data_IF_730414587865
#
_entry.id   IF_730414587865
#
_cell.length_a   1.000
_cell.length_b   1.000
_cell.length_c   1.000
_cell.angle_alpha   90.00
_cell.angle_beta   90.00
_cell.angle_gamma   90.00
#
_symmetry.space_group_name_H-M   'P 1'
#
loop_
_entity.id
_entity.type
_entity.pdbx_description
1 polymer ?
#
# COMPACT_ATOMS: atom_id res chain seq x y z
N UNK A 1 -14.89 22.59 -12.25
CA UNK A 1 -14.84 20.65 -13.07
C UNK A 1 -15.37 19.81 -12.28
N UNK A 2 -16.45 18.88 -12.71
CA UNK A 2 -16.77 18.08 -11.60
C UNK A 2 -15.86 16.99 -11.27
N UNK A 3 -15.64 17.25 -9.68
CA UNK A 3 -14.71 16.12 -9.21
C UNK A 3 -15.03 14.80 -8.90
N UNK A 4 -16.72 14.38 -9.36
CA UNK A 4 -17.17 13.24 -8.95
C UNK A 4 -17.49 12.11 -9.86
N UNK A 5 -16.90 12.47 -11.25
CA UNK A 5 -16.53 11.49 -12.08
C UNK A 5 -15.20 11.33 -12.91
N UNK A 6 -15.23 10.13 -13.65
CA UNK A 6 -13.89 10.04 -14.09
C UNK A 6 -14.40 9.50 -15.49
N UNK A 7 -13.82 9.18 -16.61
CA UNK A 7 -13.80 8.84 -18.09
C UNK A 7 -13.57 7.61 -18.39
N UNK A 8 -14.06 6.56 -18.61
CA UNK A 8 -13.08 5.04 -18.94
C UNK A 8 -12.85 5.26 -20.01
N UNK A 9 -11.29 5.27 -20.10
CA UNK A 9 -10.74 5.27 -21.29
C UNK A 9 -10.39 3.84 -22.05
N UNK A 10 -10.48 2.63 -21.03
CA UNK A 10 -10.13 1.06 -21.30
C UNK A 10 -11.10 0.66 -20.37
N UNK A 11 -11.92 -0.63 -21.23
CA UNK A 11 -12.22 -0.57 -22.57
C UNK A 11 -12.70 0.73 -22.79
N UNK A 12 -12.42 1.17 -24.43
CA UNK A 12 -12.85 2.11 -25.38
C UNK A 12 -14.00 2.65 -24.78
N UNK A 13 -14.85 3.05 -23.98
CA UNK A 13 -16.29 3.23 -24.24
C UNK A 13 -16.39 4.57 -23.78
N UNK A 14 -15.57 5.36 -23.66
CA UNK A 14 -15.27 7.14 -23.03
C UNK A 14 -16.81 7.49 -21.85
N UNK A 15 -16.83 6.74 -21.58
CA UNK A 15 -18.29 6.16 -20.23
C UNK A 15 -17.68 7.22 -19.23
N UNK A 16 -18.97 8.21 -18.98
CA UNK A 16 -18.87 8.79 -17.25
C UNK A 16 -18.85 8.23 -16.42
N UNK A 17 -17.98 7.65 -15.16
CA UNK A 17 -18.61 6.94 -14.06
C UNK A 17 -18.51 7.35 -12.76
N UNK A 18 -19.10 7.38 -12.23
CA UNK A 18 -18.79 7.59 -10.89
C UNK A 18 -17.63 7.56 -9.88
N UNK A 19 -17.02 8.18 -9.35
CA UNK A 19 -15.68 8.13 -8.61
C UNK A 19 -16.32 6.49 -7.49
N UNK A 20 -17.18 7.37 -6.50
CA UNK A 20 -17.69 6.74 -5.75
C UNK A 20 -17.96 5.32 -5.45
N UNK A 21 -17.02 4.38 -5.19
CA UNK A 21 -17.49 2.98 -4.95
C UNK A 21 -17.13 2.17 -6.24
N UNK A 22 -16.48 3.29 -7.32
CA UNK A 22 -15.91 2.82 -8.31
C UNK A 22 -14.50 1.26 -8.29
N UNK A 23 -14.05 1.48 -7.68
CA UNK A 23 -12.84 0.74 -6.94
C UNK A 23 -13.24 0.04 -5.86
N UNK A 24 -14.32 0.04 -4.50
CA UNK A 24 -15.11 -0.46 -4.08
C UNK A 24 -15.65 -1.59 -4.85
N UNK A 25 -16.53 -1.38 -5.84
CA UNK A 25 -17.07 -2.41 -6.43
C UNK A 25 -16.42 -3.22 -7.63
N UNK A 26 -15.54 -2.86 -7.67
CA UNK A 26 -14.38 -3.14 -8.81
C UNK A 26 -14.38 -5.24 -8.68
N UNK A 27 -14.83 -5.82 -9.80
CA UNK A 27 -14.18 -7.10 -8.95
C UNK A 27 -12.48 -7.22 -8.46
N UNK A 28 -12.18 -8.19 -7.52
CA UNK A 28 -10.95 -8.83 -7.72
C UNK A 28 -11.22 -10.27 -7.31
N UNK A 29 -10.61 -11.01 -8.17
CA UNK A 29 -10.97 -11.97 -8.48
C UNK A 29 -10.63 -13.17 -6.95
N UNK A 30 -11.66 -13.23 -6.33
CA UNK A 30 -11.82 -14.27 -5.41
C UNK A 30 -11.50 -15.70 -5.96
N UNK A 31 -11.15 -16.57 -5.14
CA UNK A 31 -11.01 -17.77 -5.00
C UNK A 31 -9.53 -18.41 -4.70
N UNK A 32 -8.49 -17.60 -4.22
CA UNK A 32 -7.24 -17.86 -4.36
C UNK A 32 -7.16 -19.56 -3.38
N UNK A 33 -6.31 -20.18 -3.34
CA UNK A 33 -6.01 -20.94 -2.54
C UNK A 33 -5.88 -20.52 -1.09
N UNK A 34 -6.14 -21.49 0.19
CA UNK A 34 -5.50 -21.30 1.36
C UNK A 34 -4.40 -20.18 0.95
N UNK A 35 -3.81 -19.81 2.41
CA UNK A 35 -2.51 -19.58 2.27
C UNK A 35 -2.59 -18.18 0.85
N UNK A 36 -3.13 -18.10 0.23
CA UNK A 36 -2.54 -17.30 -0.73
C UNK A 36 -3.03 -15.91 -1.45
N UNK A 37 -2.12 -14.76 -0.48
CA UNK A 37 -3.47 -13.93 -0.88
C UNK A 37 -3.91 -13.20 -1.84
N UNK A 38 -4.70 -12.46 -2.75
CA UNK A 38 -4.54 -11.83 -3.50
C UNK A 38 -4.18 -10.22 -2.88
N UNK A 39 -2.74 -10.22 -4.16
CA UNK A 39 -2.24 -9.04 -4.21
C UNK A 39 -2.40 -8.04 -5.19
N UNK A 40 -2.57 -6.27 -5.07
CA UNK A 40 -2.85 -5.97 -6.07
C UNK A 40 -1.80 -4.55 -5.53
N UNK A 41 -2.01 -3.50 -6.93
CA UNK A 41 -0.97 -2.15 -6.52
C UNK A 41 -2.36 -1.12 -7.22
N UNK A 42 -1.06 0.28 -7.36
CA UNK A 42 -2.06 0.98 -8.30
C UNK A 42 -0.84 2.18 -8.93
N UNK A 43 -0.64 2.55 -9.70
CA UNK A 43 0.42 3.69 -10.31
C UNK A 43 -1.42 4.60 -10.91
N UNK A 44 -0.54 6.10 -10.31
CA UNK A 44 -0.95 6.96 -11.50
C UNK A 44 0.38 7.49 -12.66
N UNK A 45 -0.04 7.27 -13.80
CA UNK A 45 1.40 8.36 -14.09
C UNK A 45 0.88 8.61 -15.47
N UNK A 46 1.56 10.42 -15.71
CA UNK A 46 1.76 10.80 -17.00
C UNK A 46 1.28 9.72 -18.33
N UNK A 47 0.89 10.28 -19.59
CA UNK A 47 1.02 9.61 -20.46
C UNK A 47 1.68 9.24 -21.69
N UNK A 48 3.26 9.77 -21.22
CA UNK A 48 4.58 8.98 -21.48
C UNK A 48 5.09 8.29 -19.97
N UNK A 49 4.27 7.63 -19.08
CA UNK A 49 4.53 6.52 -17.98
C UNK A 49 5.67 6.90 -16.94
N UNK A 50 5.50 8.32 -16.79
CA UNK A 50 6.13 9.27 -15.13
C UNK A 50 5.34 9.08 -14.56
N UNK A 51 6.15 8.55 -13.17
CA UNK A 51 5.40 8.72 -11.71
C UNK A 51 5.74 9.86 -10.76
N UNK A 52 6.58 10.23 -11.49
CA UNK A 52 7.07 11.44 -10.68
C UNK A 52 7.87 12.22 -11.66
N UNK A 53 8.11 13.73 -11.29
CA UNK A 53 9.26 14.41 -12.22
C UNK A 53 9.94 15.21 -10.98
N UNK A 54 10.50 15.75 -11.62
CA UNK A 54 11.92 16.96 -10.58
C UNK A 54 11.21 18.08 -10.48
N UNK A 55 10.63 18.18 -9.47
CA UNK A 55 10.28 19.54 -8.61
C UNK A 55 11.24 20.54 -8.94
N UNK A 56 10.74 21.81 -9.65
CA UNK A 56 11.56 23.08 -10.07
C UNK A 56 12.17 23.96 -8.98
N UNK A 57 11.37 23.81 -7.74
CA UNK A 57 12.10 24.88 -6.26
C UNK A 57 13.54 23.76 -5.51
N UNK A 58 12.93 22.81 -5.72
CA UNK A 58 14.11 21.46 -4.62
C UNK A 58 14.74 20.45 -5.06
N UNK A 59 14.61 19.92 -6.03
CA UNK A 59 15.08 19.43 -7.45
C UNK A 59 14.50 17.71 -6.72
N UNK A 60 13.27 17.55 -5.90
CA UNK A 60 13.48 16.37 -5.14
C UNK A 60 12.12 15.85 -6.69
N UNK A 61 12.38 14.60 -6.85
CA UNK A 61 11.19 14.14 -7.39
C UNK A 61 9.89 14.00 -6.65
N UNK A 62 8.97 14.20 -7.02
CA UNK A 62 7.42 14.22 -7.08
C UNK A 62 6.33 13.60 -7.91
N UNK A 63 5.40 13.09 -7.51
CA UNK A 63 3.88 13.11 -8.03
C UNK A 63 3.58 14.51 -8.72
N UNK A 64 3.43 14.83 -9.61
CA UNK A 64 2.89 15.65 -10.23
C UNK A 64 1.79 16.11 -9.75
N UNK A 65 1.04 17.61 -9.36
CA UNK A 65 -0.10 17.35 -9.14
C UNK A 65 -1.35 17.37 -10.14
N UNK A 66 -1.07 17.60 -11.29
CA UNK A 66 -2.35 17.07 -12.13
C UNK A 66 -2.82 15.75 -12.18
N UNK A 67 -1.83 14.81 -11.66
CA UNK A 67 -1.98 13.54 -11.82
C UNK A 67 -2.52 12.80 -10.85
N UNK A 68 -1.83 13.30 -9.00
CA UNK A 68 -1.94 13.15 -7.82
C UNK A 68 -2.86 14.09 -7.50
N UNK A 69 -4.74 13.82 -8.04
CA UNK A 69 -5.36 14.79 -7.63
C UNK A 69 -6.64 14.34 -6.84
N UNK A 70 -7.52 15.07 -6.79
CA UNK A 70 -8.60 14.48 -4.95
C UNK A 70 -9.66 13.32 -6.04
N UNK A 71 -9.63 13.33 -7.33
CA UNK A 71 -10.20 11.86 -7.36
C UNK A 71 -9.70 10.60 -7.56
N UNK A 72 -7.63 10.93 -7.88
CA UNK A 72 -7.40 9.77 -7.76
C UNK A 72 -6.76 9.52 -6.12
N UNK A 73 -6.72 10.69 -5.40
CA UNK A 73 -7.34 10.30 -3.60
C UNK A 73 -8.10 9.37 -2.86
N UNK A 74 -9.19 9.82 -4.07
CA UNK A 74 -10.19 8.90 -3.16
C UNK A 74 -10.25 7.28 -4.44
N UNK A 75 -9.72 7.47 -5.31
CA UNK A 75 -9.66 6.02 -5.49
C UNK A 75 -8.75 5.20 -4.81
N UNK A 76 -7.86 6.08 -4.49
CA UNK A 76 -6.89 4.80 -3.66
C UNK A 76 -7.12 4.98 -2.11
N UNK A 77 -8.16 5.59 -1.56
CA UNK A 77 -8.68 5.07 -0.52
C UNK A 77 -9.77 4.24 -0.51
N UNK A 78 -10.40 4.11 -1.67
CA UNK A 78 -11.17 3.04 -1.86
C UNK A 78 -10.42 1.54 -2.23
N UNK A 79 -9.20 1.38 -2.66
CA UNK A 79 -8.26 0.01 -2.87
C UNK A 79 -7.84 0.35 -1.17
N UNK A 80 -7.29 0.97 -0.42
CA UNK A 80 -6.67 0.60 0.53
C UNK A 80 -8.12 0.53 1.68
N UNK A 81 -9.40 0.71 1.50
CA UNK A 81 -10.66 0.43 2.44
C UNK A 81 -10.73 -1.10 2.15
N UNK A 82 -10.54 -1.85 0.76
CA UNK A 82 -10.99 -3.56 0.34
C UNK A 82 -9.63 -4.30 1.08
N UNK A 83 -8.32 -3.81 1.51
CA UNK A 83 -7.18 -4.36 2.12
C UNK A 83 -7.52 -4.89 3.22
N UNK A 84 -6.59 -6.19 3.50
CA UNK A 84 -6.63 -6.35 4.83
C UNK A 84 -5.64 -6.11 5.15
N UNK A 85 -4.44 -5.66 4.30
CA UNK A 85 -2.82 -5.78 5.05
C UNK A 85 -2.38 -4.38 3.46
N UNK A 86 -2.13 -2.93 4.13
CA UNK A 86 -1.17 -2.08 3.61
C UNK A 86 0.55 -3.41 3.25
N UNK A 87 0.87 -3.13 1.70
CA UNK A 87 2.65 -3.61 1.99
C UNK A 87 3.19 -2.21 1.65
N UNK A 88 4.00 -2.04 2.43
CA UNK A 88 4.63 -0.51 2.04
C UNK A 88 6.33 -0.68 2.23
N UNK A 89 7.07 0.66 2.29
CA UNK A 89 8.69 0.20 2.61
C UNK A 89 9.13 1.19 3.72
N UNK A 90 10.46 0.44 4.52
CA UNK A 90 11.43 1.32 5.29
C UNK A 90 11.30 3.44 4.79
N UNK A 91 11.08 3.07 3.49
CA UNK A 91 11.58 4.15 2.74
C UNK A 91 10.16 5.14 2.95
N UNK A 92 9.25 5.10 2.40
CA UNK A 92 7.92 5.73 3.23
C UNK A 92 8.02 6.45 5.16
N UNK A 93 8.50 4.80 5.82
CA UNK A 93 8.41 5.12 6.92
C UNK A 93 9.61 6.65 7.15
N UNK A 94 10.63 6.58 6.81
CA UNK A 94 11.37 8.08 7.07
C UNK A 94 10.83 9.08 6.43
N UNK A 95 10.30 8.94 5.00
CA UNK A 95 9.53 10.25 4.57
C UNK A 95 8.18 10.62 5.80
N UNK A 96 7.64 9.62 6.27
CA UNK A 96 6.69 10.06 6.95
C UNK A 96 7.30 11.12 8.51
N UNK A 97 8.40 10.45 9.13
CA UNK A 97 8.50 10.91 10.19
C UNK A 97 9.39 11.95 9.81
N UNK A 98 9.56 12.45 8.55
CA UNK A 98 10.26 13.60 8.27
C UNK A 98 9.29 15.11 8.12
N UNK A 99 8.25 14.57 7.72
CA UNK A 99 6.66 15.11 7.56
C UNK A 99 6.73 15.37 5.95
N UNK A 100 7.84 14.80 5.35
CA UNK A 100 7.66 14.71 3.52
C UNK A 100 7.00 13.49 2.97
N UNK A 101 6.69 12.65 3.86
CA UNK A 101 5.09 11.88 2.70
C UNK A 101 4.82 12.89 2.50
N UNK A 102 4.42 12.58 1.18
CA UNK A 102 3.48 13.33 0.12
C UNK A 102 2.16 13.10 0.60
N UNK A 103 1.72 11.92 0.89
CA UNK A 103 0.63 11.38 1.69
C UNK A 103 0.29 10.41 2.81
N UNK A 104 -0.09 10.73 3.90
CA UNK A 104 -0.51 9.31 4.87
C UNK A 104 -0.86 8.26 4.47
N UNK A 105 -0.41 7.06 4.86
CA UNK A 105 -1.39 5.67 4.95
C UNK A 105 -3.10 5.88 4.92
N UNK A 106 -3.41 5.19 3.44
CA UNK A 106 -4.94 5.11 3.40
C UNK A 106 -6.03 4.41 4.23
N UNK A 107 -7.08 4.99 4.13
CA UNK A 107 -8.01 4.46 5.00
C UNK A 107 -8.20 5.70 5.88
N UNK A 108 -8.05 7.07 5.50
CA UNK A 108 -8.01 8.75 6.38
C UNK A 108 -9.35 8.62 7.19
N UNK A 109 -9.14 9.60 8.59
CA UNK A 109 -10.06 9.36 9.32
C UNK A 109 -11.11 10.53 9.10
N UNK A 110 -10.42 10.96 7.72
CA UNK A 110 -11.63 12.35 7.18
C UNK A 110 -13.35 11.92 6.97
N UNK A 111 -13.96 13.12 7.48
CA UNK A 111 -15.36 13.00 6.89
C UNK A 111 -16.17 12.53 5.76
N UNK A 112 -15.10 12.83 4.93
CA UNK A 112 -15.10 12.03 3.57
C UNK A 112 -14.70 11.41 2.90
N UNK A 113 -14.57 10.55 3.95
CA UNK A 113 -14.02 8.88 3.52
C UNK A 113 -14.66 7.99 5.06
N UNK A 114 -16.08 8.89 5.91
CA UNK A 114 -16.65 8.02 6.22
C UNK A 114 -17.17 6.56 5.77
N UNK A 115 -17.47 6.87 4.47
CA UNK A 115 -18.16 5.77 3.72
C UNK A 115 -17.37 4.68 3.46
N UNK A 116 -16.15 4.71 3.60
CA UNK A 116 -15.26 3.41 3.41
C UNK A 116 -14.67 2.91 5.03
N UNK A 117 -15.25 3.50 5.84
CA UNK A 117 -15.21 3.06 6.93
C UNK A 117 -16.59 1.89 7.54
N UNK A 118 -17.83 2.62 6.74
CA UNK A 118 -18.65 2.30 6.97
C UNK A 118 -18.85 0.58 6.04
N UNK A 119 -18.20 0.58 4.91
CA UNK A 119 -18.14 0.01 4.09
C UNK A 119 -17.05 -1.81 4.46
N UNK A 120 -16.02 -1.15 5.56
CA UNK A 120 -15.11 -1.86 5.94
C UNK A 120 -16.16 -2.65 7.28
N UNK A 121 -16.93 -2.02 8.10
CA UNK A 121 -17.67 -2.49 9.15
C UNK A 121 -18.76 -3.31 8.34
N UNK A 122 -19.30 -3.29 7.05
CA UNK A 122 -20.70 -4.47 7.07
C UNK A 122 -19.82 -5.41 6.42
N UNK A 123 -18.72 -5.47 5.99
CA UNK A 123 -17.44 -6.60 5.29
C UNK A 123 -16.78 -6.89 6.82
N UNK A 124 -16.79 -6.66 7.77
CA UNK A 124 -16.30 -7.55 9.17
C UNK A 124 -15.03 -7.30 9.02
N UNK A 125 -14.59 -5.63 8.53
CA UNK A 125 -13.00 -5.75 8.30
C UNK A 125 -12.59 -4.81 9.60
N UNK A 126 -11.47 -4.88 9.87
CA UNK A 126 -11.26 -4.11 11.10
C UNK A 126 -10.77 -2.62 10.81
N UNK A 127 -11.62 -1.45 11.25
CA UNK A 127 -11.70 0.03 10.95
C UNK A 127 -10.41 0.74 10.11
N UNK A 128 -9.15 -0.24 10.41
CA UNK A 128 -7.80 0.36 9.57
C UNK A 128 -7.11 -1.24 9.06
N UNK A 129 -6.51 -1.22 8.02
CA UNK A 129 -6.30 -2.24 7.69
C UNK A 129 -4.65 -2.08 8.37
N UNK A 130 -3.66 -3.74 8.73
CA UNK A 130 -2.63 -3.46 9.12
C UNK A 130 -1.73 -3.50 8.36
N UNK A 131 0.07 -3.06 8.18
CA UNK A 131 1.05 -3.06 7.64
C UNK A 131 1.54 -3.62 7.54
N UNK A 132 2.40 -4.18 6.27
CA UNK A 132 3.25 -4.65 6.20
C UNK A 132 4.60 -3.68 6.02
N UNK A 133 5.66 -3.40 6.67
CA UNK A 133 7.23 -3.00 5.98
C UNK A 133 8.16 -3.66 5.04
N UNK A 134 7.73 -3.59 3.55
CA UNK A 134 9.19 -5.07 2.84
C UNK A 134 10.50 -3.56 2.87
N UNK A 135 11.27 -4.21 3.56
CA UNK A 135 12.49 -3.41 3.83
C UNK A 135 13.90 -4.15 4.05
N UNK A 136 15.02 -4.15 3.42
CA UNK A 136 16.47 -4.49 3.33
C UNK A 136 16.77 -4.57 5.04
N UNK A 137 16.34 -2.56 4.92
CA UNK A 137 17.45 -2.40 5.93
C UNK A 137 16.23 -1.64 7.16
N UNK A 138 16.42 -2.22 8.43
CA UNK A 138 15.49 -1.71 9.70
C UNK A 138 15.97 -0.07 10.28
N UNK A 139 16.87 0.61 9.06
CA UNK A 139 16.71 1.99 9.97
C UNK A 139 15.34 3.27 8.90
N UNK A 140 14.47 3.14 10.11
CA UNK A 140 13.05 3.79 10.17
C UNK A 140 13.04 4.04 11.58
N UNK A 141 12.48 5.39 11.87
CA UNK A 141 12.03 5.99 13.89
C UNK A 141 10.51 4.84 13.76
N UNK A 142 10.30 3.99 15.03
CA UNK A 142 8.72 3.67 15.24
C UNK A 142 7.94 4.34 15.04
N UNK A 143 7.13 3.41 13.88
CA UNK A 143 5.95 4.36 13.44
C UNK A 143 4.62 4.30 14.55
N UNK A 144 4.87 5.42 15.07
CA UNK A 144 3.99 5.19 16.91
C UNK A 144 2.91 6.27 16.11
N UNK A 145 2.50 6.91 14.96
CA UNK A 145 1.41 7.08 14.66
C UNK A 145 0.44 6.22 13.62
N UNK A 146 1.23 5.26 13.25
CA UNK A 146 0.33 3.80 12.66
C UNK A 146 0.06 2.74 13.95
N UNK A 147 0.54 2.86 14.78
CA UNK A 147 0.01 1.92 16.29
C UNK A 147 -0.70 2.60 16.96
N UNK A 148 -0.84 4.31 16.82
CA UNK A 148 -1.75 5.01 17.58
C UNK A 148 -3.37 4.70 16.45
N UNK A 149 -3.35 4.23 15.57
CA UNK A 149 -4.11 3.94 14.93
C UNK A 149 -4.98 2.67 15.31
N UNK A 150 -4.25 1.89 16.03
CA UNK A 150 -4.45 0.35 16.39
C UNK A 150 -4.38 -0.68 14.97
N UNK A 151 -2.99 -0.24 14.12
CA UNK A 151 -2.97 -1.12 13.22
C UNK A 151 -1.93 -2.17 13.52
N UNK A 152 -1.62 -3.16 13.69
CA UNK A 152 -0.80 -3.92 13.48
C UNK A 152 0.40 -3.73 12.95
N UNK A 153 1.72 -3.90 12.91
CA UNK A 153 2.83 -3.62 11.31
C UNK A 153 3.51 -5.29 12.12
N UNK A 154 3.66 -5.23 10.82
CA UNK A 154 4.82 -6.32 10.64
C UNK A 154 5.97 -6.20 9.48
N UNK A 155 7.04 -6.25 10.01
CA UNK A 155 8.18 -5.77 9.28
C UNK A 155 9.00 -6.97 8.50
N UNK A 156 9.45 -7.04 6.81
CA UNK A 156 9.60 -8.29 6.49
C UNK A 156 11.00 -7.54 6.19
N UNK A 157 11.72 -8.47 6.57
CA UNK A 157 13.26 -8.46 6.54
C UNK A 157 14.60 -9.32 6.09
N UNK A 158 15.93 -9.17 5.41
CA UNK A 158 16.37 -10.45 5.07
C UNK A 158 17.14 -11.31 6.13
N UNK A 159 17.44 -12.14 6.07
CA UNK A 159 17.76 -13.59 7.41
C UNK A 159 18.98 -12.88 8.36
N UNK A 160 19.87 -12.14 7.84
CA UNK A 160 20.63 -11.09 8.11
C UNK A 160 20.71 -9.88 8.71
N UNK A 161 19.33 -9.66 8.76
CA UNK A 161 19.01 -8.25 9.57
C UNK A 161 19.47 -8.03 10.64
N UNK A 162 19.89 -6.69 11.36
CA UNK A 162 20.40 -6.20 12.52
C UNK A 162 19.22 -6.83 13.46
N UNK A 163 20.29 -7.87 14.79
CA UNK A 163 19.52 -8.66 15.61
C UNK A 163 19.13 -7.03 16.74
N UNK A 164 19.71 -6.14 17.18
CA UNK A 164 19.28 -4.81 17.85
C UNK A 164 18.65 -4.43 17.10
N UNK A 165 18.24 -3.97 15.95
CA UNK A 165 17.44 -3.16 15.35
C UNK A 165 15.91 -3.97 15.67
N UNK A 166 15.90 -5.31 14.97
CA UNK A 166 15.25 -6.29 15.57
C UNK A 166 14.32 -6.10 17.22
N UNK A 167 15.06 -6.15 18.05
CA UNK A 167 14.62 -6.31 18.90
C UNK A 167 14.30 -4.90 19.35
N UNK A 168 14.59 -3.44 19.33
CA UNK A 168 14.52 -2.21 19.24
C UNK A 168 12.89 -1.98 18.62
N UNK A 169 12.21 -2.89 17.25
CA UNK A 169 11.15 -2.55 16.99
C UNK A 169 9.95 -3.76 17.78
N UNK A 170 10.75 -5.38 17.98
CA UNK A 170 9.66 -6.04 19.28
C UNK A 170 9.40 -5.26 20.61
N UNK A 171 10.39 -4.66 20.97
CA UNK A 171 10.00 -4.27 22.03
C UNK A 171 8.59 -2.76 22.04
N UNK A 172 8.88 -2.56 20.88
CA UNK A 172 7.11 -1.68 20.17
C UNK A 172 6.28 -2.49 20.36
N UNK A 173 6.41 -3.66 20.31
CA UNK A 173 4.94 -4.65 19.54
C UNK A 173 5.26 -5.19 17.88
N UNK A 174 5.75 -4.15 17.52
CA UNK A 174 6.21 -4.53 16.07
C UNK A 174 6.88 -6.30 15.78
N UNK A 175 6.27 -6.77 14.82
CA UNK A 175 6.35 -8.29 15.04
C UNK A 175 7.27 -8.28 13.45
N UNK A 176 8.50 -8.85 13.38
CA UNK A 176 9.85 -9.07 12.30
C UNK A 176 10.21 -10.64 11.85
N UNK A 177 9.81 -10.57 10.81
CA UNK A 177 9.54 -12.03 9.93
C UNK A 177 11.07 -11.50 9.20
N UNK A 178 11.95 -12.80 9.14
CA UNK A 178 12.88 -12.92 8.29
C UNK A 178 12.74 -13.43 7.18
N UNK A 179 12.95 -13.68 5.56
CA UNK A 179 13.41 -14.20 4.68
C UNK A 179 14.50 -15.36 5.15
N UNK A 180 14.58 -16.68 4.61
CA UNK A 180 15.47 -17.74 5.00
C UNK A 180 16.89 -17.71 3.67
N UNK A 181 16.77 -16.73 3.50
CA UNK A 181 18.45 -15.81 2.83
C UNK A 181 18.86 -14.71 3.37
N UNK A 182 20.21 -14.51 3.29
CA UNK A 182 20.80 -13.16 3.33
C UNK A 182 20.79 -12.48 2.67
N UNK A 183 20.95 -11.05 2.49
CA UNK A 183 20.71 -10.20 1.43
C UNK A 183 19.54 -9.99 1.10
N UNK A 184 19.21 -10.80 0.86
CA UNK A 184 17.54 -11.10 -0.45
C UNK A 184 16.05 -10.93 0.53
N UNK A 185 15.52 -10.18 -0.15
CA UNK A 185 14.01 -10.13 0.23
C UNK A 185 13.27 -10.69 -0.74
N UNK A 186 13.17 -11.89 -0.47
CA UNK A 186 11.90 -12.78 -1.79
C UNK A 186 10.61 -12.00 -1.34
N UNK A 187 9.90 -11.67 -2.73
CA UNK A 187 8.78 -10.97 -2.47
C UNK A 187 7.64 -12.16 -2.45
N UNK A 188 8.22 -13.27 -3.29
CA UNK A 188 7.03 -14.66 -2.75
C UNK A 188 7.20 -15.03 -1.55
N UNK A 189 8.59 -15.50 -0.95
CA UNK A 189 8.22 -15.90 0.34
C UNK A 189 7.56 -14.95 1.26
N UNK A 190 7.78 -13.40 1.00
CA UNK A 190 7.09 -12.71 2.18
C UNK A 190 5.55 -13.04 1.64
N UNK A 191 5.22 -12.42 0.68
CA UNK A 191 3.77 -12.96 0.36
C UNK A 191 2.80 -13.90 1.00
N UNK A 192 3.86 -15.20 0.59
CA UNK A 192 3.36 -16.43 1.64
C UNK A 192 3.30 -16.74 2.64
N UNK A 193 4.51 -16.23 3.52
CA UNK A 193 4.53 -15.87 5.15
C UNK A 193 3.05 -14.85 5.98
N UNK A 194 2.92 -13.88 4.89
CA UNK A 194 1.45 -12.47 5.36
C UNK A 194 0.71 -13.70 4.90
N UNK A 195 0.48 -14.55 3.99
CA UNK A 195 -1.30 -15.66 3.33
C UNK A 195 -1.08 -16.51 4.67
N UNK A 196 -0.08 -17.20 5.55
CA UNK A 196 0.00 -18.09 6.19
C UNK A 196 -0.34 -17.35 7.55
N UNK A 197 -0.54 -16.59 8.23
CA UNK A 197 -0.64 -15.40 9.17
C UNK A 197 -2.23 -15.30 9.04
N UNK A 198 -2.95 -15.19 7.69
CA UNK A 198 -4.42 -15.28 7.09
C UNK A 198 -4.76 -13.89 6.71
N UNK A 199 -3.96 -13.08 6.29
CA UNK A 199 -3.92 -12.17 5.15
C UNK A 199 -4.60 -12.34 3.74
N UNK A 200 -5.82 -11.63 3.85
CA UNK A 200 -6.29 -12.59 2.28
C UNK A 200 -5.88 -11.58 0.89
N UNK A 201 -6.13 -9.88 1.42
CA UNK A 201 -5.97 -9.13 0.00
C UNK A 201 -5.07 -8.14 0.85
N UNK A 202 -3.79 -8.42 0.11
CA UNK A 202 -2.81 -7.44 0.14
C UNK A 202 -2.60 -6.37 -0.80
N UNK A 203 -2.39 -4.81 -0.57
CA UNK A 203 -2.78 -3.78 -1.15
C UNK A 203 -0.72 -3.33 -1.14
N UNK A 204 -0.28 -3.35 -2.03
CA UNK A 204 1.24 -2.62 -2.23
C UNK A 204 0.81 -1.35 -2.80
N UNK A 205 0.97 -0.24 -1.80
CA UNK A 205 1.22 1.08 -1.77
C UNK A 205 2.77 1.64 -2.00
N UNK A 206 3.62 0.62 -2.26
CA UNK A 206 4.99 0.80 -2.18
C UNK A 206 5.80 1.60 -3.85
N UNK A 207 7.15 2.20 -3.36
CA UNK A 207 7.60 2.39 -5.16
C UNK A 207 7.81 1.45 -6.04
N UNK A 208 8.15 1.72 -6.67
CA UNK A 208 8.83 1.42 -8.45
C UNK A 208 9.57 -0.18 -8.04
N UNK A 209 10.29 -0.36 -6.49
CA UNK A 209 11.27 -1.01 -6.71
C UNK A 209 10.81 -2.36 -5.89
N UNK A 210 9.58 -2.12 -5.04
CA UNK A 210 8.66 -3.39 -4.82
C UNK A 210 7.70 -3.76 -5.80
N UNK A 211 6.95 -2.84 -6.67
CA UNK A 211 6.62 -3.25 -7.73
C UNK A 211 6.84 -4.18 -8.72
N UNK A 212 8.09 -3.79 -8.96
CA UNK A 212 9.38 -4.64 -9.60
C UNK A 212 9.46 -5.91 -8.97
N UNK A 213 9.82 -6.12 -7.50
CA UNK A 213 9.94 -7.08 -7.03
C UNK A 213 8.54 -8.08 -6.94
N UNK A 214 7.85 -7.65 -6.94
CA UNK A 214 6.45 -8.14 -6.82
C UNK A 214 5.97 -8.89 -8.17
N UNK A 215 6.51 -8.31 -9.29
CA UNK A 215 5.77 -8.47 -10.70
C UNK A 215 6.76 -9.22 -10.77
N UNK A 216 8.09 -9.83 -10.90
CA UNK A 216 9.05 -10.94 -10.81
C UNK A 216 9.28 -12.08 -10.45
N UNK A 217 8.66 -11.89 -9.10
CA UNK A 217 8.34 -12.92 -8.39
C UNK A 217 6.80 -13.62 -8.54
N UNK A 218 6.70 -12.55 -9.50
CA UNK A 218 4.88 -13.48 -10.41
C UNK A 218 3.75 -13.53 -9.08
N UNK A 219 4.07 -12.78 -7.68
CA UNK A 219 3.40 -12.56 -7.48
C UNK A 219 2.04 -11.39 -6.66
N UNK A 220 1.77 -10.19 -7.70
CA UNK A 220 1.02 -9.42 -8.15
C UNK A 220 -0.44 -9.94 -9.02
N UNK A 221 -1.57 -9.84 -8.79
CA UNK A 221 -2.29 -10.47 -8.87
C UNK A 221 -3.43 -9.21 -10.32
N UNK A 222 -2.94 -8.17 -9.74
CA UNK A 222 -3.23 -7.12 -10.84
C UNK A 222 -3.07 -5.31 -10.64
N UNK A 223 -3.43 -4.56 -11.45
CA UNK A 223 -2.81 -3.12 -11.48
C UNK A 223 -3.74 -2.73 -11.67
N UNK A 224 -3.92 -0.91 -10.86
CA UNK A 224 -5.21 -0.36 -11.10
C UNK A 224 -4.26 1.06 -11.43
#
# INVERSE_FOLDING_TARGET
MDQTSVIELYPPSAKRVPIQGLYLNAELEGGKPVHTPFVYTNFVTSLDGRIAIVDPNDRQRKVPPHTANPRDWRLFQELAARADLILTSGHYLRQLARGTAQDILPVSPASEFKDLHNWRTLNRLPPQPDVAIFTRGLEFPIPHRLLRQGRRIIVLSPADADANAIARLEEHGIEVIRTQQPGELDARESIHTLGERGYKRIYSVAGPYIFHSLLASNVLDTLF
#
